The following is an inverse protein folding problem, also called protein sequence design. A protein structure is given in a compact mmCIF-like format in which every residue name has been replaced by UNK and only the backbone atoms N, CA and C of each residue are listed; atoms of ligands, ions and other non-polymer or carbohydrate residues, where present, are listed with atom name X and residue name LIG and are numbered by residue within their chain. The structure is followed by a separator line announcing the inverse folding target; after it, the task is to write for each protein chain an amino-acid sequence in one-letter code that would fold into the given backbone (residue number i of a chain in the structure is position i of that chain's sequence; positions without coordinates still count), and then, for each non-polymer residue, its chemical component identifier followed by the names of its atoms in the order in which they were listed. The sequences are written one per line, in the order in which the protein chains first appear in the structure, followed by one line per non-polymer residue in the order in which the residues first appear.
data_IF_637519039831
#
_entry.id   IF_637519039831
#
_cell.length_a   1.000
_cell.length_b   1.000
_cell.length_c   1.000
_cell.angle_alpha   90.00
_cell.angle_beta   90.00
_cell.angle_gamma   90.00
#
_symmetry.space_group_name_H-M   'P 1'
#
loop_
_entity.id
_entity.type
_entity.pdbx_description
1 polymer ?
#
# COMPACT_ATOMS: atom_id res chain seq x y z
N UNK A 1 -5.94 19.33 -27.32
CA UNK A 1 -6.32 18.02 -28.29
C UNK A 1 -5.40 17.46 -27.44
N UNK A 2 -5.68 17.13 -25.85
CA UNK A 2 -4.97 15.82 -24.98
C UNK A 2 -5.24 14.78 -25.94
N UNK A 3 -4.03 13.75 -26.22
CA UNK A 3 -3.95 12.48 -26.95
C UNK A 3 -5.02 11.71 -25.99
N UNK A 4 -5.81 10.79 -27.73
CA UNK A 4 -6.57 10.14 -27.22
C UNK A 4 -6.21 8.60 -26.98
N UNK A 5 -5.49 8.71 -25.67
CA UNK A 5 -4.97 7.46 -25.20
C UNK A 5 -5.79 6.79 -24.33
N UNK A 6 -5.66 5.21 -24.18
CA UNK A 6 -6.42 4.43 -24.09
C UNK A 6 -6.53 4.57 -22.22
N UNK A 7 -7.52 3.59 -21.64
CA UNK A 7 -8.22 3.48 -20.47
C UNK A 7 -6.86 3.13 -19.53
N UNK A 8 -6.04 1.55 -20.54
CA UNK A 8 -5.28 1.69 -19.55
C UNK A 8 -3.87 2.24 -19.45
N UNK A 9 -3.60 3.40 -20.32
CA UNK A 9 -2.31 4.51 -20.29
C UNK A 9 -2.86 5.25 -19.31
N UNK A 10 -4.14 6.09 -19.08
CA UNK A 10 -4.56 6.53 -18.29
C UNK A 10 -4.63 6.00 -16.48
N UNK A 11 -5.18 4.58 -16.30
CA UNK A 11 -5.02 4.34 -15.11
C UNK A 11 -3.27 4.04 -14.84
N UNK A 12 -2.68 3.58 -15.86
CA UNK A 12 -1.39 3.15 -15.34
C UNK A 12 -0.49 4.08 -14.99
N UNK A 13 -0.80 5.11 -15.75
CA UNK A 13 -0.07 7.04 -15.55
C UNK A 13 -0.10 7.52 -14.29
N UNK A 14 -1.32 7.06 -13.62
CA UNK A 14 -1.84 7.44 -12.50
C UNK A 14 -1.42 6.64 -11.01
N UNK A 15 -1.05 4.92 -11.37
CA UNK A 15 -0.76 4.42 -10.61
C UNK A 15 0.82 4.07 -10.09
N UNK A 16 1.71 3.99 -11.70
CA UNK A 16 2.76 4.07 -11.91
C UNK A 16 3.09 5.17 -10.78
N UNK A 17 2.38 6.87 -11.09
CA UNK A 17 3.43 7.47 -10.18
C UNK A 17 3.14 7.68 -9.10
N UNK A 18 1.63 7.25 -8.74
CA UNK A 18 1.34 7.25 -7.48
C UNK A 18 2.13 6.61 -6.62
N UNK A 19 2.46 5.44 -7.33
CA UNK A 19 3.00 4.08 -6.03
C UNK A 19 4.85 4.75 -6.62
N UNK A 20 5.38 5.64 -7.35
CA UNK A 20 6.35 6.04 -7.35
C UNK A 20 7.24 7.31 -6.43
N UNK A 21 5.83 7.76 -6.40
CA UNK A 21 5.54 8.66 -4.94
C UNK A 21 5.86 7.76 -3.60
N UNK A 22 4.82 7.01 -3.19
CA UNK A 22 4.83 6.39 -1.98
C UNK A 22 6.45 5.57 -1.86
N UNK A 23 6.28 4.68 -2.78
CA UNK A 23 7.90 4.44 -2.52
C UNK A 23 9.24 5.14 -2.96
N UNK A 24 8.99 5.88 -3.24
CA UNK A 24 10.25 7.40 -3.28
C UNK A 24 9.80 8.28 -1.84
N UNK A 25 9.27 8.30 -1.60
CA UNK A 25 8.76 8.83 0.19
C UNK A 25 9.26 7.86 1.18
N UNK A 26 9.20 6.25 1.21
CA UNK A 26 9.27 4.97 1.54
C UNK A 26 11.08 4.82 1.93
N UNK A 27 11.66 5.15 0.63
CA UNK A 27 13.59 5.05 0.77
C UNK A 27 13.60 6.67 1.52
N UNK A 28 13.43 7.68 0.32
CA UNK A 28 13.56 9.03 1.25
C UNK A 28 13.66 8.90 2.64
N UNK A 29 12.53 7.84 3.51
CA UNK A 29 12.47 8.23 5.24
C UNK A 29 13.82 7.44 5.58
N UNK A 30 13.93 5.70 5.10
CA UNK A 30 15.06 5.35 5.44
C UNK A 30 16.52 5.83 5.37
N UNK A 31 16.40 6.55 3.94
CA UNK A 31 18.11 7.29 3.49
C UNK A 31 18.19 8.35 4.41
N UNK A 32 17.05 8.71 5.00
CA UNK A 32 17.08 10.31 5.88
C UNK A 32 17.63 9.72 7.33
N UNK A 33 16.66 8.80 7.66
CA UNK A 33 17.28 7.94 9.74
C UNK A 33 18.55 7.36 9.67
N UNK A 34 19.23 6.68 8.28
CA UNK A 34 20.67 6.61 8.00
C UNK A 34 21.45 7.73 8.16
N UNK A 35 20.79 8.45 7.58
CA UNK A 35 22.25 10.08 7.60
C UNK A 35 21.96 10.87 8.77
N UNK A 36 20.69 10.41 9.42
CA UNK A 36 20.66 11.37 11.05
C UNK A 36 21.29 10.83 11.90
N UNK A 37 21.44 9.09 11.66
CA UNK A 37 22.33 8.52 12.34
C UNK A 37 23.83 8.37 12.69
N UNK A 38 23.95 8.43 10.99
CA UNK A 38 25.88 8.75 10.77
C UNK A 38 26.54 9.93 11.28
N UNK A 39 24.92 11.28 11.36
CA UNK A 39 25.71 12.63 11.81
C UNK A 39 25.24 12.92 13.23
N UNK A 40 24.86 11.78 14.25
CA UNK A 40 24.20 12.18 15.45
C UNK A 40 23.13 13.09 15.68
N UNK A 41 22.74 13.62 14.82
CA UNK A 41 21.26 14.13 14.67
C UNK A 41 19.66 13.77 14.79
N UNK A 42 18.95 14.46 14.50
CA UNK A 42 17.83 13.85 14.61
C UNK A 42 16.86 14.31 13.07
N UNK A 43 16.20 13.08 12.56
CA UNK A 43 15.41 12.94 11.21
C UNK A 43 13.76 13.22 11.75
N UNK A 44 12.96 14.35 11.32
CA UNK A 44 12.14 14.54 12.00
C UNK A 44 11.57 14.93 13.53
N UNK A 45 12.75 15.04 14.13
CA UNK A 45 12.77 15.17 15.63
C UNK A 45 12.76 13.65 16.66
N UNK A 46 12.95 12.53 16.09
CA UNK A 46 13.20 11.04 16.18
C UNK A 46 14.64 11.13 15.88
N UNK A 47 15.05 10.28 17.04
CA UNK A 47 16.72 9.55 17.00
C UNK A 47 16.51 8.34 16.74
N UNK A 48 18.24 7.71 16.69
CA UNK A 48 17.57 6.21 15.67
C UNK A 48 18.63 5.56 16.42
N UNK A 49 18.54 4.16 17.06
CA UNK A 49 19.65 3.39 17.78
C UNK A 49 20.23 1.99 17.00
N UNK A 50 21.60 2.33 17.13
CA UNK A 50 21.68 0.40 16.04
C UNK A 50 20.87 -0.44 17.29
N UNK A 51 20.64 -1.31 15.92
CA UNK A 51 19.88 -2.42 16.35
C UNK A 51 20.99 -3.26 15.62
N UNK A 52 20.87 -4.96 15.69
CA UNK A 52 21.30 -5.88 15.23
C UNK A 52 20.83 -7.27 14.82
N UNK A 53 20.09 -6.90 13.56
CA UNK A 53 19.03 -8.21 13.49
C UNK A 53 19.56 -9.28 13.40
N UNK A 54 19.19 -10.51 13.26
CA UNK A 54 19.70 -11.93 13.11
C UNK A 54 19.86 -12.44 12.22
N UNK A 55 20.96 -11.68 11.63
CA UNK A 55 21.79 -11.72 10.51
C UNK A 55 23.17 -11.48 10.37
N UNK A 56 23.22 -10.67 11.81
CA UNK A 56 24.43 -9.87 12.26
C UNK A 56 24.27 -8.82 11.48
N UNK A 57 23.24 -7.83 11.01
CA UNK A 57 23.42 -7.16 10.39
C UNK A 57 22.92 -5.48 10.96
N UNK A 58 23.30 -4.08 10.57
CA UNK A 58 23.44 -2.97 12.03
C UNK A 58 22.08 -2.75 11.31
N UNK A 59 21.22 -2.29 11.89
CA UNK A 59 20.01 -2.02 11.68
C UNK A 59 19.33 -1.14 12.54
N UNK A 60 18.57 -0.13 12.35
CA UNK A 60 18.17 1.57 13.12
C UNK A 60 16.65 1.19 13.28
N UNK A 61 16.57 1.62 14.32
CA UNK A 61 15.29 1.61 15.42
C UNK A 61 15.28 2.71 15.74
N UNK A 62 13.82 3.23 15.31
CA UNK A 62 13.50 4.84 16.07
C UNK A 62 13.19 4.60 17.55
N UNK A 63 13.64 6.03 18.31
CA UNK A 63 13.18 6.18 19.28
C UNK A 63 11.93 6.21 20.07
N UNK A 64 11.60 5.80 21.31
CA UNK A 64 10.05 6.09 21.28
C UNK A 64 10.15 7.59 22.00
N UNK A 65 9.34 8.43 21.94
CA UNK A 65 9.56 9.73 22.22
C UNK A 65 7.98 10.27 21.89
N UNK A 66 7.51 11.43 23.05
CA UNK A 66 6.46 11.83 22.43
C UNK A 66 6.23 12.50 21.46
N UNK A 67 7.13 13.17 20.98
CA UNK A 67 7.25 14.05 19.61
C UNK A 67 6.84 12.55 18.65
N UNK A 68 7.38 11.99 18.69
CA UNK A 68 7.56 10.93 17.58
C UNK A 68 6.08 10.30 17.12
N UNK A 69 5.08 9.86 18.91
CA UNK A 69 3.96 9.25 19.12
C UNK A 69 2.84 10.80 17.83
N UNK A 70 3.41 12.13 18.16
CA UNK A 70 2.70 13.37 17.72
C UNK A 70 3.08 13.32 16.45
N UNK A 71 4.17 13.00 15.62
CA UNK A 71 4.23 13.16 14.14
C UNK A 71 3.31 12.10 13.64
N UNK A 72 3.44 10.78 14.09
CA UNK A 72 2.35 9.66 13.80
C UNK A 72 1.11 9.91 13.62
N UNK A 73 0.48 10.61 14.71
CA UNK A 73 -0.79 11.20 14.58
C UNK A 73 -1.04 11.48 13.91
N UNK A 74 -0.51 13.09 13.57
CA UNK A 74 -0.88 13.67 12.21
C UNK A 74 -0.33 13.36 10.73
N UNK A 75 0.20 11.94 11.23
CA UNK A 75 0.32 11.29 9.79
C UNK A 75 -0.69 10.54 9.59
N UNK A 76 -1.20 10.04 10.37
CA UNK A 76 -2.14 8.76 10.19
C UNK A 76 -3.74 9.48 10.20
N UNK A 77 -3.55 10.77 10.73
CA UNK A 77 -4.55 11.59 10.49
C UNK A 77 -4.89 12.18 9.10
N UNK A 78 -3.70 12.74 8.40
CA UNK A 78 -3.78 12.81 6.73
C UNK A 78 -4.01 12.03 5.64
N UNK A 79 -3.71 10.68 6.49
CA UNK A 79 -3.61 9.18 5.76
C UNK A 79 -5.43 9.12 5.43
N UNK A 80 -5.73 8.99 6.83
CA UNK A 80 -7.10 8.86 6.81
C UNK A 80 -7.90 9.47 5.96
N UNK A 81 -7.88 10.83 6.12
CA UNK A 81 -8.84 12.29 5.73
C UNK A 81 -8.81 11.89 4.54
N UNK A 82 -7.12 11.86 3.86
CA UNK A 82 -6.97 11.84 2.50
C UNK A 82 -7.33 10.77 1.53
N UNK A 83 -7.62 9.70 1.96
CA UNK A 83 -7.73 7.90 1.52
C UNK A 83 -9.37 8.20 1.44
N UNK A 84 -10.25 8.58 2.86
CA UNK A 84 -11.84 8.83 2.34
C UNK A 84 -12.49 9.81 1.31
N UNK A 85 -11.77 10.89 1.50
CA UNK A 85 -11.80 11.87 0.11
C UNK A 85 -11.45 11.29 -1.27
N UNK A 86 -10.63 10.80 -1.55
CA UNK A 86 -10.23 10.05 -2.77
C UNK A 86 -11.09 8.90 -3.57
N UNK A 87 -11.56 8.26 -2.35
CA UNK A 87 -12.75 7.29 -2.25
C UNK A 87 -14.14 7.82 -2.71
N UNK A 88 -14.18 8.88 -2.02
CA UNK A 88 -15.85 9.62 -1.99
C UNK A 88 -15.77 10.22 -3.76
N UNK A 89 -14.38 10.68 -3.77
CA UNK A 89 -14.10 11.44 -5.17
C UNK A 89 -14.07 10.22 -6.54
N UNK A 90 -13.52 9.44 -5.95
CA UNK A 90 -13.62 8.52 -7.50
C UNK A 90 -14.54 7.69 -7.55
N UNK A 91 -15.13 7.17 -6.72
CA UNK A 91 -16.25 6.78 -6.34
C UNK A 91 -17.98 7.56 -7.49
N UNK A 92 -18.03 8.74 -6.93
CA UNK A 92 -18.88 9.48 -7.35
C UNK A 92 -18.28 10.28 -8.64
N UNK A 93 -17.31 10.10 -9.07
CA UNK A 93 -17.17 10.52 -10.55
C UNK A 93 -17.01 11.77 -10.56
N UNK A 94 -16.67 12.51 -9.23
CA UNK A 94 -16.02 14.12 -9.28
C UNK A 94 -14.69 14.69 -9.84
N UNK A 95 -14.10 15.76 -9.68
CA UNK A 95 -12.97 15.96 -10.10
C UNK A 95 -12.03 15.42 -10.04
N UNK A 96 -11.50 14.81 -11.17
CA UNK A 96 -10.16 14.08 -11.54
C UNK A 96 -8.92 14.41 -10.81
N UNK A 97 -8.74 15.69 -10.84
CA UNK A 97 -7.36 16.74 -10.33
C UNK A 97 -7.63 16.67 -9.13
N UNK A 98 -8.57 16.38 -8.40
CA UNK A 98 -9.03 17.14 -6.84
C UNK A 98 -8.90 15.53 -6.28
N UNK A 99 -9.18 14.50 -7.03
CA UNK A 99 -9.28 13.34 -6.67
C UNK A 99 -7.96 12.71 -6.84
N UNK A 100 -6.92 12.97 -7.95
CA UNK A 100 -5.45 12.81 -7.83
C UNK A 100 -4.46 13.36 -6.41
N UNK A 101 -5.07 14.48 -6.53
CA UNK A 101 -4.34 15.79 -5.60
C UNK A 101 -4.29 15.06 -4.11
N UNK A 102 -5.47 14.11 -4.00
CA UNK A 102 -5.62 13.81 -2.46
C UNK A 102 -5.16 12.17 -2.63
N UNK A 103 -5.01 11.71 -3.78
CA UNK A 103 -4.57 10.32 -3.66
C UNK A 103 -2.66 10.87 -3.54
N UNK A 104 -2.21 11.14 -4.02
CA UNK A 104 -0.73 12.00 -3.69
C UNK A 104 -0.95 12.49 -2.41
N UNK A 105 -1.46 13.22 -1.83
CA UNK A 105 -1.95 13.21 -0.34
C UNK A 105 -1.46 11.82 0.43
N UNK A 106 -1.98 10.82 0.14
CA UNK A 106 -2.51 10.13 0.46
C UNK A 106 -0.98 8.67 0.00
N UNK A 107 -0.58 8.93 -0.82
CA UNK A 107 0.82 8.05 -0.98
C UNK A 107 1.85 8.87 -0.27
N UNK A 108 2.21 10.05 0.10
CA UNK A 108 3.20 10.90 0.53
C UNK A 108 2.95 10.53 1.85
N UNK A 109 1.42 10.36 2.36
CA UNK A 109 1.50 9.70 4.22
C UNK A 109 1.64 8.32 4.06
N UNK A 110 1.40 7.49 3.59
CA UNK A 110 1.33 5.94 3.66
C UNK A 110 2.60 5.85 3.46
N UNK A 111 3.51 6.61 2.29
CA UNK A 111 4.89 6.61 1.68
C UNK A 111 6.08 6.76 3.10
N UNK A 112 5.88 7.45 3.73
CA UNK A 112 6.43 8.19 5.35
C UNK A 112 6.07 6.80 6.17
N UNK A 113 4.64 6.64 6.49
CA UNK A 113 4.62 5.54 7.59
C UNK A 113 5.51 4.27 6.97
N UNK A 114 5.10 3.90 6.01
CA UNK A 114 5.75 2.29 5.33
C UNK A 114 7.39 2.61 5.90
N UNK A 115 8.08 3.91 5.58
CA UNK A 115 9.45 3.82 5.75
C UNK A 115 9.53 3.40 7.60
N UNK A 116 8.94 4.07 8.04
CA UNK A 116 9.17 3.91 9.43
C UNK A 116 8.65 2.21 9.72
N UNK A 117 7.89 1.70 9.35
CA UNK A 117 7.23 0.55 9.61
C UNK A 117 8.68 -0.71 9.17
N UNK A 118 9.27 -0.07 8.04
CA UNK A 118 10.46 -1.13 7.47
C UNK A 118 11.55 -0.59 8.19
N UNK A 119 11.95 0.61 9.16
CA UNK A 119 12.78 0.89 9.58
C UNK A 119 12.68 -0.33 11.58
N UNK A 120 10.95 -0.39 11.38
CA UNK A 120 11.33 -1.29 12.84
C UNK A 120 11.16 -2.73 12.84
N UNK A 121 10.68 -3.01 11.36
CA UNK A 121 10.94 -4.55 11.48
C UNK A 121 12.26 -5.15 10.84
N UNK A 122 13.26 -4.47 10.58
CA UNK A 122 14.31 -4.68 9.09
C UNK A 122 14.53 -4.00 8.41
N UNK A 123 15.12 -2.99 7.90
CA UNK A 123 15.32 -2.62 6.43
C UNK A 123 15.15 -3.25 5.53
N UNK A 124 16.35 -4.68 5.48
CA UNK A 124 16.06 -5.01 4.27
C UNK A 124 15.20 -6.46 3.88
N UNK A 125 14.36 -6.89 5.05
CA UNK A 125 13.37 -7.68 4.57
C UNK A 125 12.14 -6.56 4.74
N UNK A 126 12.19 -5.39 4.64
CA UNK A 126 11.31 -4.46 4.57
C UNK A 126 11.00 -4.27 2.82
N UNK A 127 12.60 -4.22 2.26
CA UNK A 127 12.88 -3.85 1.23
C UNK A 127 12.72 -5.32 0.36
N UNK A 128 13.18 -6.56 0.90
CA UNK A 128 12.44 -7.34 0.00
C UNK A 128 10.97 -7.76 -0.14
N UNK A 129 9.96 -7.39 0.82
CA UNK A 129 8.62 -7.21 0.25
C UNK A 129 8.27 -5.98 -0.55
N UNK A 130 8.77 -5.33 -0.42
CA UNK A 130 8.60 -4.25 -1.86
C UNK A 130 8.69 -4.86 -3.23
N UNK A 131 10.01 -5.63 -3.45
CA UNK A 131 10.47 -6.61 -4.57
C UNK A 131 9.59 -7.56 -5.13
N UNK A 132 8.76 -8.23 -3.77
CA UNK A 132 7.73 -9.47 -3.82
C UNK A 132 6.48 -8.62 -4.29
N UNK A 133 6.04 -7.57 -3.47
CA UNK A 133 4.65 -7.06 -3.64
C UNK A 133 4.48 -6.88 -5.28
N UNK A 134 5.96 -6.03 -5.69
CA UNK A 134 5.88 -6.01 -7.23
C UNK A 134 5.89 -6.90 -8.08
N UNK A 135 7.29 -7.76 -7.86
CA UNK A 135 6.57 -9.54 -8.91
C UNK A 135 5.19 -9.90 -8.62
N UNK A 136 4.46 -9.70 -7.52
CA UNK A 136 3.29 -10.44 -7.31
C UNK A 136 2.20 -9.95 -8.40
N UNK A 137 2.19 -8.14 -8.06
CA UNK A 137 1.23 -7.22 -9.03
C UNK A 137 1.32 -7.68 -10.72
N UNK A 138 2.89 -7.87 -10.69
CA UNK A 138 2.89 -8.17 -12.52
C UNK A 138 2.17 -9.07 -12.92
N UNK A 139 2.38 -10.08 -12.07
CA UNK A 139 1.99 -11.78 -12.13
C UNK A 139 0.67 -11.76 -12.34
N UNK A 140 -0.11 -10.55 -11.33
CA UNK A 140 -1.43 -10.81 -10.82
C UNK A 140 -2.01 -9.87 -12.41
N UNK A 141 -1.38 -9.02 -13.19
CA UNK A 141 -1.48 -8.22 -13.67
C UNK A 141 -1.92 -9.22 -15.19
N UNK A 142 -0.82 -9.69 -15.18
CA UNK A 142 -0.54 -10.98 -16.72
C UNK A 142 -1.94 -11.83 -16.52
N UNK A 143 -1.84 -12.33 -15.21
CA UNK A 143 -3.14 -13.26 -15.02
C UNK A 143 -4.35 -12.63 -15.13
N UNK A 144 -5.42 -11.64 -14.27
CA UNK A 144 -5.74 -10.93 -14.85
C UNK A 144 -6.72 -10.44 -16.09
N UNK A 145 -5.35 -9.68 -17.07
CA UNK A 145 -6.31 -9.46 -18.43
C UNK A 145 -5.61 -10.55 -19.27
N UNK A 146 -4.77 -11.76 -19.35
CA UNK A 146 -4.43 -12.55 -20.85
C UNK A 146 -4.79 -14.15 -20.40
N UNK A 147 -5.22 -14.50 -18.76
CA UNK A 147 -5.98 -15.83 -18.75
C UNK A 147 -6.92 -16.67 -19.92
N UNK A 148 -8.07 -15.38 -20.40
CA UNK A 148 -9.33 -15.71 -21.36
C UNK A 148 -9.93 -16.06 -20.19
N UNK A 149 -9.91 -15.59 -18.15
CA UNK A 149 -10.68 -16.51 -17.39
C UNK A 149 -11.55 -14.89 -16.98
N UNK A 150 -13.06 -15.08 -16.69
CA UNK A 150 -14.05 -13.95 -16.15
C UNK A 150 -13.66 -13.98 -14.75
N UNK A 151 -12.73 -13.51 -14.34
CA UNK A 151 -12.42 -13.01 -12.86
C UNK A 151 -13.50 -11.88 -12.42
N UNK A 152 -13.87 -10.62 -13.04
CA UNK A 152 -14.23 -9.49 -12.81
C UNK A 152 -15.62 -10.06 -12.68
N UNK A 153 -16.57 -11.41 -11.75
CA UNK A 153 -17.89 -12.04 -11.58
C UNK A 153 -17.96 -11.59 -10.46
N UNK A 154 -19.66 -11.64 -10.34
CA UNK A 154 -20.44 -11.20 -9.45
C UNK A 154 -19.97 -12.10 -7.87
N UNK A 155 -19.79 -13.10 -8.53
CA UNK A 155 -19.74 -14.57 -7.37
C UNK A 155 -17.98 -14.02 -6.56
N UNK A 156 -16.96 -14.03 -7.32
CA UNK A 156 -15.34 -13.55 -7.08
C UNK A 156 -16.19 -12.15 -6.01
N UNK A 157 -16.66 -10.94 -6.62
CA UNK A 157 -16.47 -9.94 -5.63
C UNK A 157 -17.23 -10.29 -4.48
N UNK A 158 -18.25 -11.31 -4.51
CA UNK A 158 -19.18 -11.32 -3.08
C UNK A 158 -18.04 -11.81 -1.96
N UNK A 159 -17.14 -12.96 -2.37
CA UNK A 159 -15.96 -13.72 -2.03
C UNK A 159 -15.02 -12.41 -0.95
N UNK A 160 -14.51 -11.77 -1.88
CA UNK A 160 -13.23 -10.71 -2.24
C UNK A 160 -14.12 -9.74 -1.31
N UNK A 161 -15.46 -9.29 -1.16
CA UNK A 161 -16.08 -8.30 -0.11
C UNK A 161 -16.22 -9.07 1.34
N UNK A 162 -16.61 -9.92 1.44
CA UNK A 162 -16.61 -10.71 2.50
C UNK A 162 -15.38 -11.01 2.93
N UNK A 163 -14.51 -11.67 2.13
CA UNK A 163 -12.71 -11.69 2.84
C UNK A 163 -12.10 -9.98 3.26
N UNK A 164 -12.59 -9.24 2.93
CA UNK A 164 -12.39 -8.16 2.83
C UNK A 164 -12.61 -7.62 4.49
N UNK A 165 -13.94 -7.86 4.79
CA UNK A 165 -14.81 -7.37 5.94
C UNK A 165 -13.96 -8.14 7.34
N UNK A 166 -13.62 -9.42 7.20
CA UNK A 166 -13.03 -10.06 7.70
C UNK A 166 -11.41 -9.63 7.92
N UNK A 167 -10.86 -9.26 6.70
CA UNK A 167 -9.58 -8.61 7.34
C UNK A 167 -9.53 -7.57 8.12
N UNK A 168 -10.61 -6.63 7.55
CA UNK A 168 -10.57 -5.20 8.80
C UNK A 168 -10.72 -5.65 10.15
N UNK A 169 -11.81 -6.36 10.66
CA UNK A 169 -12.53 -7.21 11.55
C UNK A 169 -11.38 -7.77 12.35
N UNK A 170 -10.67 -8.59 12.08
CA UNK A 170 -9.47 -8.92 12.54
C UNK A 170 -7.76 -7.76 12.77
N UNK A 171 -7.96 -6.87 12.18
CA UNK A 171 -7.10 -5.53 11.95
C UNK A 171 -7.89 -5.04 13.47
N UNK A 172 -9.02 -4.31 13.38
CA UNK A 172 -9.74 -3.98 14.75
C UNK A 172 -10.02 -4.54 15.92
N UNK A 173 -9.58 -6.14 15.43
CA UNK A 173 -9.73 -6.90 16.81
C UNK A 173 -8.17 -6.69 17.79
N UNK A 174 -7.14 -6.68 16.79
CA UNK A 174 -5.97 -6.94 17.26
C UNK A 174 -5.17 -5.47 17.68
N UNK A 175 -5.92 -4.59 17.29
CA UNK A 175 -5.65 -2.93 18.49
C UNK A 175 -6.53 -3.24 19.47
N UNK A 176 -7.21 -4.16 20.08
CA UNK A 176 -7.69 -4.36 21.53
C UNK A 176 -7.02 -5.36 22.11
N UNK A 177 -6.87 -6.41 21.33
CA UNK A 177 -6.28 -7.60 21.80
C UNK A 177 -4.60 -8.20 21.17
N UNK A 178 -3.67 -8.25 22.00
CA UNK A 178 -2.20 -9.04 21.70
C UNK A 178 -2.67 -10.80 21.23
N UNK A 179 -3.23 -10.83 20.07
CA UNK A 179 -3.14 -11.99 19.58
C UNK A 179 -1.47 -13.29 19.49
N UNK A 180 -1.75 -14.16 19.55
CA UNK A 180 -0.42 -15.01 19.26
C UNK A 180 0.11 -14.81 17.79
N UNK A 181 1.65 -14.31 17.85
CA UNK A 181 2.45 -14.32 17.11
C UNK A 181 1.86 -15.13 16.11
N UNK A 182 1.78 -16.46 15.55
CA UNK A 182 1.40 -17.41 14.84
C UNK A 182 0.05 -17.75 14.21
N UNK A 183 -0.83 -16.61 15.24
CA UNK A 183 -2.39 -16.41 14.61
C UNK A 183 -1.97 -15.05 13.67
N UNK A 184 -1.14 -14.42 14.20
CA UNK A 184 -1.07 -13.03 13.50
C UNK A 184 -0.61 -13.38 11.95
N UNK A 185 0.70 -14.06 11.85
CA UNK A 185 1.65 -14.72 10.91
C UNK A 185 0.30 -15.66 9.47
N UNK A 186 -0.13 -16.67 10.42
CA UNK A 186 -1.03 -17.27 9.41
C UNK A 186 -2.70 -16.07 8.86
N UNK A 187 -2.69 -15.09 9.60
CA UNK A 187 -3.79 -14.11 9.03
C UNK A 187 -3.10 -13.51 8.02
N UNK A 188 -2.21 -12.54 7.91
CA UNK A 188 -1.21 -12.02 6.86
C UNK A 188 -0.98 -13.22 6.16
N UNK A 189 -0.81 -13.82 5.96
CA UNK A 189 -0.92 -15.09 4.77
C UNK A 189 -2.13 -15.34 3.77
N UNK A 190 -3.14 -15.44 4.68
CA UNK A 190 -4.60 -15.55 4.43
C UNK A 190 -4.90 -14.01 3.53
N UNK A 191 -4.68 -12.95 4.33
CA UNK A 191 -4.86 -11.63 3.65
C UNK A 191 -3.58 -11.34 2.29
N UNK A 192 -2.45 -11.82 2.58
CA UNK A 192 -1.73 -12.07 0.88
C UNK A 192 -2.65 -12.65 0.08
N UNK A 193 -2.81 -14.03 0.13
CA UNK A 193 -3.74 -14.28 -0.68
C UNK A 193 -4.96 -13.98 -1.30
N UNK A 194 -5.91 -13.27 -0.04
CA UNK A 194 -7.15 -11.93 -0.94
C UNK A 194 -6.86 -11.16 -1.26
N UNK A 195 -5.55 -10.32 -0.98
CA UNK A 195 -5.47 -8.98 -2.30
C UNK A 195 -4.54 -9.39 -3.24
N UNK A 196 -3.79 -10.75 -3.37
CA UNK A 196 -3.52 -11.34 -4.92
C UNK A 196 -4.91 -11.65 -5.75
N UNK A 197 -5.78 -12.03 -5.07
CA UNK A 197 -7.16 -11.93 -5.75
C UNK A 197 -7.54 -10.86 -6.08
N UNK A 198 -7.84 -9.82 -5.20
CA UNK A 198 -8.35 -8.38 -5.55
C UNK A 198 -7.69 -7.79 -6.91
N UNK A 199 -6.29 -7.92 -6.70
CA UNK A 199 -5.52 -7.61 -8.20
C UNK A 199 -6.07 -8.24 -9.46
N UNK A 200 -5.99 -9.26 -9.15
CA UNK A 200 -6.31 -10.37 -10.61
C UNK A 200 -7.78 -9.98 -11.48
N UNK A 201 -8.53 -10.06 -9.64
CA UNK A 201 -10.30 -9.30 -9.88
C UNK A 201 -10.26 -7.69 -10.68
N UNK A 202 -9.35 -6.80 -10.34
CA UNK A 202 -9.06 -5.64 -10.50
C UNK A 202 -8.74 -5.35 -12.09
N UNK A 203 -7.32 -5.98 -12.20
CA UNK A 203 -6.92 -6.23 -13.67
C UNK A 203 -8.03 -6.78 -14.95
N UNK A 204 -8.44 -8.10 -14.62
CA UNK A 204 -9.58 -8.10 -15.20
C UNK A 204 -10.66 -7.25 -15.23
N UNK A 205 -11.51 -6.18 -14.47
CA UNK A 205 -12.29 -5.17 -14.58
C UNK A 205 -11.97 -4.53 -15.43
N UNK A 206 -10.86 -3.69 -15.33
CA UNK A 206 -10.07 -3.17 -16.02
C UNK A 206 -10.30 -3.18 -17.89
N UNK A 207 -9.71 -4.60 -18.05
CA UNK A 207 -9.99 -5.47 -19.10
C UNK A 207 -11.31 -4.79 -19.59
N UNK A 208 -12.57 -5.32 -18.89
CA UNK A 208 -13.77 -5.21 -19.42
C UNK A 208 -14.36 -3.93 -19.56
N UNK A 209 -14.02 -2.76 -18.64
CA UNK A 209 -14.15 -1.58 -18.64
C UNK A 209 -13.63 -1.13 -19.92
N UNK A 210 -12.33 -1.39 -20.17
CA UNK A 210 -11.77 -0.76 -21.50
C UNK A 210 -11.73 -0.51 -22.78
N UNK A 211 -13.29 -1.77 -22.63
CA UNK A 211 -14.14 -1.87 -23.76
C UNK A 211 -15.56 -1.06 -23.99
N UNK A 212 -16.06 -0.66 -23.03
CA UNK A 212 -16.93 0.10 -22.78
C UNK A 212 -16.86 1.65 -22.26
N UNK A 213 -15.59 2.61 -21.52
CA UNK A 213 -15.50 3.88 -21.37
C UNK A 213 -13.76 3.88 -21.77
N UNK A 214 -13.33 5.53 -22.04
CA UNK A 214 -12.28 5.49 -21.61
C UNK A 214 -11.84 7.19 -21.52
N UNK A 215 -12.54 7.14 -19.98
CA UNK A 215 -12.28 8.29 -19.63
C UNK A 215 -11.30 8.38 -18.13
N UNK A 216 -11.38 9.93 -17.77
CA UNK A 216 -10.07 9.67 -16.62
C UNK A 216 -11.10 9.54 -15.27
N UNK A 217 -12.20 9.54 -14.96
CA UNK A 217 -12.91 9.10 -13.87
C UNK A 217 -12.54 7.94 -13.73
N UNK A 218 -12.94 7.02 -14.42
CA UNK A 218 -13.00 5.44 -14.72
C UNK A 218 -11.58 5.35 -14.09
N UNK A 219 -10.18 5.83 -15.09
CA UNK A 219 -8.83 5.71 -14.54
C UNK A 219 -8.70 5.86 -13.22
N UNK A 220 -9.44 6.90 -12.88
CA UNK A 220 -8.61 7.09 -11.42
C UNK A 220 -9.25 5.97 -10.56
N UNK A 221 -10.56 5.88 -10.69
CA UNK A 221 -10.96 4.67 -10.13
C UNK A 221 -10.46 3.45 -10.14
N UNK A 222 -10.32 3.05 -11.14
CA UNK A 222 -9.10 1.99 -11.09
C UNK A 222 -7.85 1.87 -10.85
N UNK A 223 -7.41 3.23 -10.64
CA UNK A 223 -5.70 3.15 -10.35
C UNK A 223 -5.67 3.24 -8.69
N UNK A 224 -6.49 3.88 -8.29
CA UNK A 224 -6.76 3.92 -7.01
C UNK A 224 -7.28 2.72 -6.45
N UNK A 225 -8.43 2.04 -6.96
CA UNK A 225 -8.86 0.25 -6.57
C UNK A 225 -7.15 -0.39 -6.46
N UNK A 226 -6.81 -0.36 -7.82
CA UNK A 226 -5.71 -1.31 -7.81
C UNK A 226 -4.43 -0.71 -6.52
N UNK A 227 -4.31 0.57 -6.78
CA UNK A 227 -2.96 1.11 -5.58
C UNK A 227 -3.17 0.58 -4.47
N UNK A 228 -4.42 0.39 -3.70
CA UNK A 228 -4.81 0.23 -2.28
C UNK A 228 -4.51 -1.38 -2.26
N UNK A 229 -4.92 -2.05 -3.32
CA UNK A 229 -4.94 -3.74 -2.85
C UNK A 229 -3.16 -3.67 -2.72
N UNK A 230 -2.14 -3.13 -3.54
CA UNK A 230 -0.82 -3.31 -3.64
C UNK A 230 -0.84 -3.03 -2.39
N UNK A 231 -0.79 -1.75 -1.92
CA UNK A 231 -0.43 -1.78 -0.28
C UNK A 231 -0.52 -2.41 0.89
N UNK A 232 -1.92 -3.15 0.59
CA UNK A 232 -2.80 -3.97 1.67
C UNK A 232 -1.59 -5.30 1.99
N UNK A 233 -1.64 -5.73 -0.08
CA UNK A 233 -0.75 -6.64 -0.33
C UNK A 233 1.12 -6.93 0.58
N UNK A 234 1.24 -5.74 0.13
CA UNK A 234 2.40 -4.98 0.91
C UNK A 234 2.38 -5.09 2.93
N UNK A 235 1.81 -4.65 3.61
CA UNK A 235 1.39 -4.69 5.09
C UNK A 235 1.29 -5.74 5.24
N UNK A 236 0.39 -7.02 4.40
CA UNK A 236 0.01 -7.99 5.04
C UNK A 236 1.54 -9.14 4.44
N UNK A 237 2.29 -8.74 3.85
CA UNK A 237 3.92 -9.53 3.58
C UNK A 237 4.20 -9.05 4.63
N UNK A 238 4.50 -7.63 4.74
CA UNK A 238 5.72 -7.05 5.59
C UNK A 238 4.97 -7.85 7.02
N UNK A 239 3.95 -8.20 7.51
CA UNK A 239 3.86 -8.35 9.20
C UNK A 239 3.80 -10.23 8.93
N UNK A 240 3.99 -11.10 7.93
CA UNK A 240 4.58 -11.59 7.43
C UNK A 240 5.74 -12.29 8.20
N UNK A 241 6.41 -11.76 6.98
CA UNK A 241 7.80 -11.56 7.54
C UNK A 241 8.63 -10.81 9.11
N UNK A 242 7.64 -10.03 9.46
CA UNK A 242 8.03 -9.42 10.88
C UNK A 242 7.73 -10.26 12.12
N UNK A 243 7.12 -11.50 11.65
CA UNK A 243 6.84 -12.15 13.02
C UNK A 243 7.37 -14.01 12.58
N UNK A 244 8.23 -14.11 11.83
CA UNK A 244 8.88 -14.95 11.61
C UNK A 244 10.16 -15.48 12.53
#
# INVERSE_FOLDING_TARGET
MLLDTSLYFKTFLILISELGILFGFTYWVIHSANQAYKNNTSFMGVTFRPAVNMKNQLDLVPSDSQKTAMIFSWLTFSLVVSGIAVTIISSAGLNVLVGIAFMTINAISIGIILGFIMLEMDENDGMRAIYTVMMVTVVAALIGTFSGINFANRTLAIILFVGLLMSISFNIARVSKNFARKTTRNWAIFGSCLFVLYLIFDFNMLLKLSERTNDWNTALFMAYSIYLDIINLLLEILDAMGNS
#
